data_IF_103375131145
#
_entry.id   IF_103375131145
#
_cell.length_a   1.000
_cell.length_b   1.000
_cell.length_c   1.000
_cell.angle_alpha   90.00
_cell.angle_beta   90.00
_cell.angle_gamma   90.00
#
_symmetry.space_group_name_H-M   'P 1'
#
loop_
_entity.id
_entity.type
_entity.pdbx_description
1 polymer ?
#
# COMPACT_ATOMS: atom_id res chain seq x y z
N UNK A 1 -19.89 0.51 0.46
CA UNK A 1 -19.10 1.79 0.11
C UNK A 1 -18.50 1.79 -0.88
N UNK A 2 -17.90 2.81 -1.67
CA UNK A 2 -16.96 2.62 -2.44
C UNK A 2 -15.63 2.51 -2.24
N UNK A 3 -14.72 2.08 -3.16
CA UNK A 3 -13.31 2.33 -3.13
C UNK A 3 -13.04 3.54 -3.24
N UNK A 4 -11.77 3.98 -2.43
CA UNK A 4 -11.07 5.27 -2.81
C UNK A 4 -10.01 5.56 -2.16
N UNK A 5 -9.47 6.50 -2.49
CA UNK A 5 -7.68 7.16 -2.21
C UNK A 5 -7.90 8.22 -1.31
N UNK A 6 -6.43 8.32 -0.68
CA UNK A 6 -6.81 9.55 0.67
C UNK A 6 -4.86 9.82 0.42
N UNK A 7 -5.18 10.78 -0.21
CA UNK A 7 -3.87 11.31 -0.13
C UNK A 7 -3.58 12.94 0.84
N UNK A 8 -2.31 13.33 0.77
CA UNK A 8 -1.78 14.21 2.07
C UNK A 8 -0.76 14.59 1.90
N UNK A 9 -0.38 15.85 2.74
CA UNK A 9 1.30 16.10 2.80
C UNK A 9 2.16 15.08 2.87
N UNK A 10 1.96 13.87 3.86
CA UNK A 10 2.40 12.87 4.82
C UNK A 10 1.93 11.51 4.53
N UNK A 11 1.30 11.50 3.31
CA UNK A 11 0.07 10.16 3.57
C UNK A 11 -0.28 10.14 2.06
N UNK A 12 -0.27 8.48 1.97
CA UNK A 12 -0.95 7.80 0.61
C UNK A 12 -1.51 6.52 0.73
N UNK A 13 -2.70 6.82 1.02
CA UNK A 13 -3.68 5.52 1.42
C UNK A 13 -4.60 5.32 0.35
N UNK A 14 -5.28 4.22 -0.09
CA UNK A 14 -6.45 3.34 -0.42
C UNK A 14 -7.44 2.76 0.27
N UNK A 15 -8.68 2.64 0.59
CA UNK A 15 -9.31 1.98 0.85
C UNK A 15 -10.26 0.71 -0.17
N UNK A 16 -10.23 -0.41 0.46
CA UNK A 16 -10.91 -1.00 -0.75
C UNK A 16 -12.34 -1.84 -0.18
N UNK A 17 -13.46 -1.84 -0.74
CA UNK A 17 -14.71 -2.04 0.51
C UNK A 17 -15.54 -3.00 -0.60
N UNK A 18 -15.23 -2.92 -1.93
CA UNK A 18 -15.86 -3.73 -3.15
C UNK A 18 -14.63 -4.39 -3.98
N UNK A 19 -15.19 -4.87 -4.99
CA UNK A 19 -14.78 -5.91 -5.91
C UNK A 19 -14.02 -4.57 -6.70
N UNK A 20 -12.47 -4.60 -6.65
CA UNK A 20 -12.15 -3.56 -8.13
C UNK A 20 -12.24 -4.21 -9.34
N UNK A 21 -12.20 -3.42 -10.13
CA UNK A 21 -12.60 -3.58 -11.88
C UNK A 21 -11.17 -3.53 -11.97
N UNK A 22 -11.02 -4.54 -13.28
CA UNK A 22 -9.81 -4.15 -14.09
C UNK A 22 -8.71 -4.89 -13.65
N UNK A 23 -7.48 -4.47 -13.46
CA UNK A 23 -6.30 -4.25 -13.36
C UNK A 23 -5.99 -4.23 -11.51
N UNK A 24 -7.29 -3.78 -10.76
CA UNK A 24 -7.43 -3.47 -9.34
C UNK A 24 -7.17 -2.40 -9.10
N UNK A 25 -7.40 -2.43 -7.64
CA UNK A 25 -7.46 -1.08 -6.98
C UNK A 25 -6.35 -0.12 -6.09
N UNK A 26 -5.40 0.20 -6.72
CA UNK A 26 -3.83 1.05 -6.15
C UNK A 26 -4.25 1.71 -5.42
N UNK A 27 -3.05 2.37 -4.95
CA UNK A 27 -2.78 3.74 -4.06
C UNK A 27 -2.05 4.35 -5.83
N UNK A 28 -2.00 5.80 -5.11
CA UNK A 28 -1.08 6.49 -6.11
C UNK A 28 0.31 6.08 -6.08
N UNK A 29 1.38 6.43 -7.04
CA UNK A 29 2.74 6.18 -7.01
C UNK A 29 3.30 6.89 -6.13
N UNK A 30 4.15 6.44 -5.23
CA UNK A 30 5.20 7.23 -4.28
C UNK A 30 6.91 7.14 -4.86
N UNK A 31 7.28 8.26 -5.10
CA UNK A 31 8.71 8.45 -5.18
C UNK A 31 9.04 9.16 -3.60
N UNK A 32 10.02 7.78 -3.72
CA UNK A 32 10.51 7.86 -1.87
C UNK A 32 11.86 9.31 -1.81
N UNK A 33 12.12 9.32 -3.26
CA UNK A 33 13.26 10.17 -3.60
C UNK A 33 13.31 11.23 -3.41
N UNK A 34 11.94 11.72 -4.72
CA UNK A 34 11.34 13.36 -4.33
C UNK A 34 10.48 13.25 -2.90
N UNK A 35 10.25 12.76 -2.22
CA UNK A 35 9.78 12.88 -0.82
C UNK A 35 11.33 13.32 0.11
N UNK A 36 11.91 12.58 -0.19
CA UNK A 36 13.69 12.77 0.78
C UNK A 36 14.34 14.21 0.23
N UNK A 37 13.95 14.65 -0.76
CA UNK A 37 14.80 15.78 -1.61
C UNK A 37 14.19 16.95 -0.07
N UNK A 38 13.57 17.30 0.83
CA UNK A 38 13.59 18.06 1.95
C UNK A 38 13.69 17.82 3.11
N UNK A 39 13.98 16.63 2.66
CA UNK A 39 14.53 16.05 4.63
C UNK A 39 15.49 14.73 5.02
N UNK A 40 16.56 15.06 5.85
CA UNK A 40 17.72 14.04 5.76
C UNK A 40 17.45 12.78 6.28
N UNK A 41 16.44 12.84 7.53
CA UNK A 41 15.73 11.61 7.83
C UNK A 41 14.15 11.13 7.93
N UNK A 42 14.20 11.00 6.65
CA UNK A 42 13.24 10.87 5.47
C UNK A 42 13.40 8.87 5.93
N UNK A 43 11.84 8.40 6.65
CA UNK A 43 11.56 7.25 6.34
C UNK A 43 10.26 6.92 5.87
N UNK A 44 9.87 6.40 5.00
CA UNK A 44 8.10 5.96 4.97
C UNK A 44 7.72 5.02 5.36
N UNK A 45 6.55 4.34 5.96
CA UNK A 45 6.53 3.11 6.18
C UNK A 45 5.23 2.65 5.54
N UNK A 46 5.29 1.66 4.81
CA UNK A 46 3.73 0.96 4.74
C UNK A 46 3.06 0.27 5.81
N UNK A 47 1.61 0.21 5.57
CA UNK A 47 0.72 -0.32 6.70
C UNK A 47 -0.66 -0.73 5.75
N UNK A 48 -1.06 -1.95 6.59
CA UNK A 48 -2.04 -2.93 5.97
C UNK A 48 -3.10 -2.26 7.17
N UNK A 49 -4.15 -2.04 7.06
CA UNK A 49 -5.03 -2.01 8.46
C UNK A 49 -6.89 -2.46 7.83
N UNK A 50 -6.94 -2.89 9.15
CA UNK A 50 -8.61 -2.84 9.15
C UNK A 50 -9.37 -1.84 8.67
N UNK A 51 -10.25 -1.29 7.74
CA UNK A 51 -11.50 -0.49 8.02
C UNK A 51 -11.60 -0.54 8.85
N UNK A 52 -11.51 0.59 9.90
CA UNK A 52 -12.59 0.41 10.84
C UNK A 52 -13.52 1.90 10.20
N UNK A 53 -14.65 1.90 10.35
CA UNK A 53 -15.60 2.90 10.39
C UNK A 53 -16.13 3.59 11.73
N UNK A 54 -16.04 2.66 12.60
CA UNK A 54 -16.45 3.56 13.88
C UNK A 54 -15.62 2.55 14.90
N UNK A 55 -14.48 3.02 16.19
CA UNK A 55 -13.82 2.21 16.87
C UNK A 55 -14.41 1.65 17.95
N UNK A 56 -14.46 0.19 17.57
CA UNK A 56 -14.35 -0.98 18.83
C UNK A 56 -14.66 -2.32 18.50
N UNK A 57 -14.14 -2.70 17.39
CA UNK A 57 -13.83 -4.27 17.11
C UNK A 57 -13.32 -4.44 15.61
N UNK A 58 -11.83 -4.10 16.01
CA UNK A 58 -11.16 -4.74 14.97
C UNK A 58 -11.69 -6.46 14.53
N UNK A 59 -12.43 -6.42 13.31
CA UNK A 59 -12.79 -8.22 12.66
C UNK A 59 -11.73 -8.32 11.45
N UNK A 60 -11.30 -9.41 11.77
CA UNK A 60 -10.42 -10.36 10.82
C UNK A 60 -11.26 -10.57 9.82
N UNK A 61 -12.19 -10.14 9.52
CA UNK A 61 -12.96 -10.16 8.04
C UNK A 61 -12.86 -10.04 7.07
N UNK A 62 -11.65 -9.20 6.70
CA UNK A 62 -11.35 -9.15 5.32
C UNK A 62 -10.54 -9.95 4.60
N UNK A 63 -11.12 -10.66 3.56
CA UNK A 63 -10.57 -11.55 2.84
C UNK A 63 -10.37 -11.12 1.56
N UNK A 64 -8.66 -10.86 1.15
CA UNK A 64 -7.98 -9.93 -0.06
C UNK A 64 -7.08 -9.77 0.89
N UNK A 65 -5.77 -9.85 -0.67
CA UNK A 65 -4.14 -9.78 -0.50
C UNK A 65 -4.09 -8.67 -1.04
N UNK A 66 -3.35 -8.03 -0.07
CA UNK A 66 -2.67 -6.79 -0.30
C UNK A 66 -1.67 -6.78 -0.94
N UNK A 67 -1.35 -6.38 -2.00
CA UNK A 67 -0.12 -6.15 -2.74
C UNK A 67 0.81 -5.16 -2.64
N UNK A 68 2.07 -5.16 -2.25
CA UNK A 68 3.07 -4.04 -2.38
C UNK A 68 4.24 -4.15 -3.15
N UNK A 69 4.02 -2.95 -4.54
CA UNK A 69 5.01 -3.10 -5.57
C UNK A 69 6.30 -2.03 -5.51
N UNK A 70 6.84 -2.36 -6.37
CA UNK A 70 7.76 -1.26 -6.51
C UNK A 70 8.25 -1.35 -7.98
N UNK A 71 8.60 -0.40 -8.86
CA UNK A 71 9.09 0.08 -10.29
C UNK A 71 10.47 0.80 -10.16
N UNK A 72 11.51 0.14 -10.59
CA UNK A 72 13.01 1.14 -10.55
C UNK A 72 13.01 1.52 -12.35
N UNK A 73 13.81 2.58 -12.10
CA UNK A 73 13.86 3.47 -13.54
C UNK A 73 14.17 2.68 -14.51
N UNK A 74 13.41 2.50 -15.35
CA UNK A 74 13.95 1.30 -16.98
C UNK A 74 12.84 0.62 -17.00
N UNK A 75 12.30 0.22 -15.80
CA UNK A 75 11.24 -1.31 -15.73
C UNK A 75 9.98 -0.71 -16.79
N UNK A 76 9.69 -2.08 -17.52
CA UNK A 76 8.41 -1.84 -18.22
C UNK A 76 7.31 -2.15 -17.75
N UNK A 77 7.30 -2.25 -16.27
CA UNK A 77 6.55 -2.53 -15.16
C UNK A 77 6.46 -2.60 -13.81
N UNK A 78 5.23 -2.96 -13.15
CA UNK A 78 5.35 -2.91 -11.44
C UNK A 78 5.87 -4.16 -11.28
N UNK A 79 6.46 -4.55 -10.21
CA UNK A 79 7.28 -5.89 -9.72
C UNK A 79 6.35 -6.09 -8.60
N UNK A 80 6.04 -7.29 -7.90
CA UNK A 80 5.72 -7.51 -6.99
C UNK A 80 6.88 -7.24 -5.63
N UNK A 81 6.67 -6.99 -4.23
CA UNK A 81 7.10 -6.79 -3.62
C UNK A 81 7.85 -8.13 -2.76
N UNK A 82 8.42 -8.78 -2.15
CA UNK A 82 8.39 -10.20 -1.57
C UNK A 82 9.56 -9.54 -0.49
N UNK A 83 8.99 -9.46 1.07
CA UNK A 83 10.00 -9.08 1.90
C UNK A 83 11.54 -10.24 1.99
N UNK A 84 12.17 -9.44 2.21
CA UNK A 84 13.68 -10.35 2.05
C UNK A 84 13.70 -11.06 3.11
N UNK A 85 12.78 -10.81 4.09
CA UNK A 85 12.70 -11.93 5.37
C UNK A 85 11.92 -12.98 5.32
N UNK A 86 11.34 -13.22 4.20
CA UNK A 86 10.18 -14.13 3.77
C UNK A 86 8.54 -14.17 4.30
N UNK A 87 8.73 -12.89 5.22
CA UNK A 87 7.17 -12.01 5.71
C UNK A 87 6.26 -12.25 4.76
N UNK A 88 4.79 -12.78 5.16
CA UNK A 88 3.98 -11.96 4.09
C UNK A 88 3.15 -11.08 5.15
N UNK A 89 2.61 -9.98 4.10
CA UNK A 89 2.26 -8.66 4.19
C UNK A 89 0.76 -9.36 4.78
N UNK A 90 0.68 -8.76 6.29
CA UNK A 90 -0.26 -8.84 7.00
C UNK A 90 -0.83 -8.12 7.04
N UNK A 91 -2.56 -8.00 7.46
CA UNK A 91 -3.36 -6.54 8.38
C UNK A 91 -2.41 -6.43 10.24
N UNK A 92 -2.48 -5.43 10.33
CA UNK A 92 -1.90 -4.73 11.19
C UNK A 92 -0.37 -4.43 11.31
N UNK A 93 0.26 -4.87 10.11
CA UNK A 93 1.98 -5.10 10.02
C UNK A 93 1.88 -3.31 9.30
N UNK A 94 2.96 -3.03 10.32
CA UNK A 94 3.53 -1.64 9.81
C UNK A 94 5.36 -1.92 9.47
N UNK A 95 5.51 -1.62 8.28
CA UNK A 95 6.71 -2.14 7.84
C UNK A 95 7.68 -0.49 7.52
N UNK A 96 8.97 -0.41 7.22
CA UNK A 96 10.04 0.26 7.23
C UNK A 96 10.23 0.34 5.55
N UNK A 97 10.00 1.04 4.51
CA UNK A 97 10.51 0.71 3.20
C UNK A 97 12.51 1.25 3.07
N UNK A 98 12.93 -0.02 3.18
CA UNK A 98 14.26 0.53 3.11
C UNK A 98 14.84 0.83 2.03
N UNK A 99 14.49 0.08 0.83
CA UNK A 99 15.12 0.47 -0.79
C UNK A 99 14.56 1.59 -1.02
N UNK A 100 15.61 2.75 -0.88
CA UNK A 100 14.82 3.82 -1.53
C UNK A 100 16.25 4.37 -3.12
N UNK A 101 16.11 3.29 -3.41
CA UNK A 101 17.34 2.83 -4.76
C UNK A 101 16.75 4.24 -5.47
N UNK A 102 17.97 4.94 -6.22
CA UNK A 102 17.63 6.40 -7.59
C UNK A 102 16.72 5.70 -8.38
N UNK A 103 15.32 6.72 -8.29
CA UNK A 103 13.55 7.18 -9.33
C UNK A 103 13.20 5.11 -8.77
N UNK A 104 13.06 4.49 -7.57
CA UNK A 104 12.62 3.71 -7.13
C UNK A 104 11.17 4.32 -7.18
N UNK A 105 10.21 3.99 -7.33
CA UNK A 105 8.74 3.86 -7.29
C UNK A 105 8.16 3.48 -6.57
N UNK A 106 6.77 3.48 -5.56
CA UNK A 106 6.38 2.06 -4.89
C UNK A 106 4.87 2.40 -4.81
N UNK A 107 3.73 1.11 -5.33
CA UNK A 107 2.59 1.58 -4.94
C UNK A 107 2.01 0.20 -3.98
N UNK A 108 0.78 0.52 -3.92
CA UNK A 108 0.00 -1.05 -3.06
C UNK A 108 -1.09 -0.61 -3.52
N UNK A 109 -1.90 -1.96 -3.40
CA UNK A 109 -3.42 -1.92 -4.35
C UNK A 109 -3.77 -3.71 -3.55
N UNK A 110 -5.02 -4.00 -4.06
CA UNK A 110 -5.62 -5.24 -4.33
C UNK A 110 -6.18 -5.75 -5.76
N UNK A 111 -5.11 -6.72 -5.93
CA UNK A 111 -5.54 -7.33 -7.75
C UNK A 111 -7.08 -7.41 -7.75
N UNK A 112 -8.41 -7.38 -8.88
CA UNK A 112 -9.29 -7.96 -8.92
C UNK A 112 -9.98 -9.11 -8.53
N UNK A 113 -8.60 -9.73 -8.84
CA UNK A 113 -8.88 -11.27 -8.90
C UNK A 113 -8.16 -11.89 -7.28
N UNK A 114 -8.02 -10.85 -5.74
CA UNK A 114 -7.28 -10.71 -4.87
C UNK A 114 -8.53 -10.67 -4.08
N UNK A 115 -9.36 -9.90 -4.47
CA UNK A 115 -10.79 -9.62 -3.58
C UNK A 115 -11.89 -10.41 -3.48
N UNK A 116 -12.46 -11.19 -2.22
CA UNK A 116 -12.97 -12.09 -2.16
C UNK A 116 -14.01 -10.82 -1.18
N UNK A 117 -13.52 -10.63 -0.15
CA UNK A 117 -14.74 -9.71 0.61
C UNK A 117 -14.70 -8.88 2.06
N UNK A 118 -15.13 -8.11 2.38
CA UNK A 118 -14.50 -7.12 3.72
C UNK A 118 -13.91 -5.59 2.83
N UNK A 119 -13.26 -5.07 3.67
CA UNK A 119 -12.68 -3.84 4.19
C UNK A 119 -11.40 -3.67 4.41
N UNK A 120 -10.63 -2.94 3.70
CA UNK A 120 -9.06 -2.95 4.22
C UNK A 120 -8.67 -1.21 3.88
N UNK A 121 -7.73 -0.59 4.44
CA UNK A 121 -7.02 0.63 3.98
C UNK A 121 -6.01 -0.24 4.02
N UNK A 122 -5.10 0.49 3.06
CA UNK A 122 -3.56 0.32 3.06
C UNK A 122 -2.91 1.56 2.84
N UNK A 123 -1.61 1.31 2.54
CA UNK A 123 -0.86 2.47 1.99
C UNK A 123 0.57 3.07 2.74
N UNK A 124 0.99 4.18 2.14
CA UNK A 124 2.49 4.70 2.65
C UNK A 124 2.09 6.09 3.83
N UNK A 125 2.59 6.10 4.89
CA UNK A 125 3.25 7.33 5.43
C UNK A 125 4.89 7.72 5.87
N UNK A 126 5.26 8.79 5.52
CA UNK A 126 6.28 9.67 6.00
C UNK A 126 6.26 10.64 6.77
#
# INVERSE_FOLDING_TARGET
MANRRSSGTFKQYATVDTPPTGLGYFTNEVDLRALRKDNKEFRVYFSIREYEADSSAASDTSEMTVTLQFQCEGDLGWQDYAPLDGSALAVGNRVVIEDTGAAVKWRAGVHDYEYTSGSITFGFDW
#
